data_IF_614385145339
#
_entry.id   IF_614385145339
#
_cell.length_a   1.000
_cell.length_b   1.000
_cell.length_c   1.000
_cell.angle_alpha   90.00
_cell.angle_beta   90.00
_cell.angle_gamma   90.00
#
_symmetry.space_group_name_H-M   'P 1'
#
loop_
_entity.id
_entity.type
_entity.pdbx_description
1 polymer ?
#
# COMPACT_ATOMS: atom_id res chain seq x y z
N UNK A 1 -24.13 -11.51 13.59
CA UNK A 1 -24.65 -12.79 12.25
C UNK A 1 -23.45 -13.96 11.98
N UNK A 2 -24.02 -14.86 11.86
CA UNK A 2 -22.81 -15.60 11.28
C UNK A 2 -23.14 -15.88 9.79
N UNK A 3 -21.43 -16.07 9.40
CA UNK A 3 -21.19 -16.05 7.99
C UNK A 3 -20.32 -17.26 7.89
N UNK A 4 -19.90 -17.21 6.44
CA UNK A 4 -18.55 -17.86 6.04
C UNK A 4 -17.16 -16.98 6.01
N UNK A 5 -16.36 -17.32 6.41
CA UNK A 5 -15.36 -16.51 6.40
C UNK A 5 -13.51 -17.07 6.58
N UNK A 6 -12.90 -16.34 5.88
CA UNK A 6 -11.50 -16.80 6.79
C UNK A 6 -10.85 -15.69 8.00
N UNK A 7 -10.51 -16.71 9.08
CA UNK A 7 -10.19 -15.13 9.87
C UNK A 7 -8.78 -15.76 10.83
N UNK A 8 -7.96 -14.78 11.53
CA UNK A 8 -7.06 -14.77 11.80
C UNK A 8 -7.24 -15.03 13.59
N UNK A 9 -7.06 -15.71 13.92
CA UNK A 9 -6.69 -16.64 15.37
C UNK A 9 -5.11 -16.82 16.36
N UNK A 10 -5.25 -16.72 17.58
CA UNK A 10 -3.60 -16.90 17.85
C UNK A 10 -3.63 -18.75 18.18
N UNK A 11 -2.54 -19.68 17.47
CA UNK A 11 -2.52 -20.58 17.05
C UNK A 11 -1.91 -21.00 16.38
N UNK A 12 -0.28 -21.60 17.13
CA UNK A 12 0.79 -21.97 16.21
C UNK A 12 0.65 -22.78 14.94
N UNK A 13 -0.67 -24.02 15.10
CA UNK A 13 -0.82 -24.88 13.86
C UNK A 13 -1.58 -24.07 12.94
N UNK A 14 -2.65 -23.55 13.53
CA UNK A 14 -3.91 -22.98 12.43
C UNK A 14 -4.03 -21.62 12.51
N UNK A 15 -3.02 -20.47 12.14
CA UNK A 15 -3.16 -19.03 12.59
C UNK A 15 -3.93 -18.28 11.70
N UNK A 16 -4.42 -19.20 10.54
CA UNK A 16 -6.05 -18.39 9.71
C UNK A 16 -6.18 -20.04 9.45
N UNK A 17 -8.02 -19.55 9.63
CA UNK A 17 -9.31 -20.66 9.47
C UNK A 17 -10.14 -20.22 8.48
N UNK A 18 -10.73 -21.14 7.27
CA UNK A 18 -11.80 -20.78 7.11
C UNK A 18 -12.83 -22.10 8.01
N UNK A 19 -14.40 -21.02 8.42
CA UNK A 19 -15.34 -21.59 8.57
C UNK A 19 -16.39 -19.94 9.20
N UNK A 20 -17.30 -20.98 9.76
CA UNK A 20 -18.48 -19.93 10.14
C UNK A 20 -17.83 -19.19 11.65
N UNK A 21 -18.07 -17.93 11.28
CA UNK A 21 -17.42 -17.05 12.18
C UNK A 21 -18.88 -16.05 12.29
N UNK A 22 -18.78 -15.11 13.39
CA UNK A 22 -20.12 -14.12 13.82
C UNK A 22 -18.72 -12.71 13.51
N UNK A 23 -19.93 -12.24 12.54
CA UNK A 23 -19.66 -10.88 12.42
C UNK A 23 -19.91 -9.92 13.48
N UNK A 24 -18.75 -8.33 13.39
CA UNK A 24 -19.41 -7.90 14.74
C UNK A 24 -19.75 -6.40 13.71
N UNK A 25 -21.08 -6.03 13.96
CA UNK A 25 -21.24 -4.59 14.07
C UNK A 25 -20.40 -3.44 14.55
N UNK A 26 -19.62 -2.52 13.84
CA UNK A 26 -18.84 -1.23 14.23
C UNK A 26 -19.48 -0.25 14.67
N UNK A 27 -19.74 0.33 16.06
CA UNK A 27 -20.55 1.49 15.57
C UNK A 27 -19.87 2.75 14.62
N UNK A 28 -21.20 3.16 13.51
CA UNK A 28 -19.80 4.17 12.78
C UNK A 28 -19.78 5.40 13.96
N UNK A 29 -18.60 5.97 14.06
CA UNK A 29 -18.30 7.09 14.64
C UNK A 29 -17.54 7.82 13.54
N UNK A 30 -18.48 9.12 13.98
CA UNK A 30 -17.95 10.41 13.31
C UNK A 30 -17.37 11.44 13.74
N UNK A 31 -16.52 12.09 12.77
CA UNK A 31 -16.11 13.15 13.78
C UNK A 31 -16.72 14.04 13.94
N UNK A 32 -16.54 14.77 15.33
CA UNK A 32 -16.87 15.88 16.10
C UNK A 32 -18.77 15.93 16.22
N UNK A 33 -18.91 15.20 16.85
CA UNK A 33 -20.77 15.22 17.30
C UNK A 33 -21.67 14.97 15.92
N UNK A 34 -21.32 14.26 15.20
CA UNK A 34 -22.43 13.60 13.98
C UNK A 34 -22.76 12.32 15.49
N UNK A 35 -24.08 11.82 14.75
CA UNK A 35 -24.80 10.97 15.68
C UNK A 35 -23.86 9.14 15.07
N UNK A 36 -23.54 8.78 16.01
CA UNK A 36 -23.60 7.13 14.63
C UNK A 36 -24.36 6.70 14.10
N UNK A 37 -23.86 6.34 13.46
CA UNK A 37 -24.83 5.42 12.52
C UNK A 37 -24.56 3.88 12.44
N UNK A 38 -25.69 3.56 12.33
CA UNK A 38 -25.28 2.19 12.55
C UNK A 38 -24.48 1.04 11.19
N UNK A 39 -23.76 0.18 11.10
CA UNK A 39 -22.95 -0.12 9.81
C UNK A 39 -24.23 -0.69 9.02
N UNK A 40 -23.50 -0.84 7.63
CA UNK A 40 -25.16 -1.25 6.59
C UNK A 40 -23.80 -2.67 6.04
N UNK A 41 -24.57 -3.77 5.64
CA UNK A 41 -24.32 -4.79 5.16
C UNK A 41 -24.06 -4.89 3.79
N UNK A 42 -22.48 -5.37 3.45
CA UNK A 42 -21.87 -5.13 2.29
C UNK A 42 -21.29 -6.77 1.37
N UNK A 43 -21.64 -7.15 0.94
CA UNK A 43 -21.04 -8.65 0.31
C UNK A 43 -20.15 -8.66 -0.10
N UNK A 44 -19.12 -9.19 -0.18
CA UNK A 44 -17.99 -9.31 -1.06
C UNK A 44 -17.60 -10.16 -2.22
N UNK A 45 -16.88 -9.29 -3.20
CA UNK A 45 -17.38 -9.57 -4.55
C UNK A 45 -15.59 -10.17 -5.17
N UNK A 46 -14.92 -9.61 -4.76
CA UNK A 46 -13.75 -9.33 -5.31
C UNK A 46 -12.38 -8.99 -4.11
N UNK A 47 -11.20 -9.81 -3.45
CA UNK A 47 -10.57 -9.93 -2.41
C UNK A 47 -9.59 -10.18 -3.04
N UNK A 48 -8.39 -8.92 -2.70
CA UNK A 48 -6.71 -9.18 -2.77
C UNK A 48 -6.27 -9.51 -1.59
N UNK A 49 -5.05 -10.48 -1.93
CA UNK A 49 -4.17 -10.65 -0.65
C UNK A 49 -3.14 -9.44 -0.83
N UNK A 50 -2.61 -9.11 0.94
CA UNK A 50 -1.84 -8.34 0.94
C UNK A 50 -0.89 -8.51 2.14
N UNK A 51 0.31 -8.17 2.18
CA UNK A 51 1.86 -8.44 3.16
C UNK A 51 1.39 -7.79 4.38
N UNK A 52 0.40 -7.39 4.98
CA UNK A 52 0.14 -7.11 6.24
C UNK A 52 -1.31 -8.44 6.62
N UNK A 53 -1.62 -8.85 5.42
CA UNK A 53 -1.89 -10.10 5.76
C UNK A 53 -1.19 -11.29 6.54
N UNK A 54 -0.22 -11.89 5.97
CA UNK A 54 0.93 -12.34 6.17
C UNK A 54 1.85 -12.17 7.18
N UNK A 55 1.62 -11.01 7.61
CA UNK A 55 2.67 -10.49 9.21
C UNK A 55 1.34 -10.82 9.84
N UNK A 56 -0.28 -10.79 9.52
CA UNK A 56 -1.05 -10.84 11.41
C UNK A 56 -0.81 -12.14 11.13
N UNK A 57 -0.84 -13.24 9.90
CA UNK A 57 -0.90 -14.53 10.20
C UNK A 57 0.49 -15.08 11.16
N UNK A 58 1.75 -14.57 11.12
CA UNK A 58 2.63 -14.89 11.98
C UNK A 58 2.48 -14.62 12.84
N UNK A 59 1.95 -13.37 13.09
CA UNK A 59 1.39 -12.39 14.56
C UNK A 59 1.11 -13.78 15.50
N UNK A 60 -0.35 -14.10 15.07
CA UNK A 60 -0.87 -15.30 15.24
C UNK A 60 -0.59 -16.59 15.79
N UNK A 61 -0.08 -17.29 14.89
CA UNK A 61 1.34 -18.40 15.47
C UNK A 61 2.37 -17.95 16.58
N UNK A 62 2.66 -16.12 17.25
CA UNK A 62 3.30 -15.96 18.06
C UNK A 62 2.33 -15.78 19.38
N UNK A 63 0.82 -16.00 18.88
CA UNK A 63 -0.39 -15.81 20.02
C UNK A 63 0.17 -14.02 20.43
N UNK A 64 -0.15 -13.51 19.57
CA UNK A 64 0.60 -12.04 19.68
C UNK A 64 -0.61 -11.01 18.99
N UNK A 65 -1.76 -11.46 18.49
CA UNK A 65 -3.15 -11.10 18.10
C UNK A 65 -4.18 -10.34 18.98
N UNK A 66 -3.91 -10.43 20.16
CA UNK A 66 -4.94 -9.94 21.16
C UNK A 66 -5.46 -8.99 21.07
N UNK A 67 -4.47 -8.05 20.84
CA UNK A 67 -4.97 -6.27 20.10
C UNK A 67 -5.23 -6.34 18.73
N UNK A 68 -5.56 -6.75 18.23
CA UNK A 68 -6.11 -6.38 16.68
C UNK A 68 -7.78 -7.37 16.73
N UNK A 69 -7.76 -7.92 17.37
CA UNK A 69 -9.39 -8.94 17.76
C UNK A 69 -10.44 -7.10 18.03
N UNK A 70 -11.89 -7.49 17.36
CA UNK A 70 -12.85 -6.71 17.64
C UNK A 70 -12.92 -6.57 19.62
N UNK A 71 -13.49 -5.92 20.25
CA UNK A 71 -13.71 -6.06 21.29
C UNK A 71 -14.68 -7.14 21.89
N UNK A 72 -13.63 -8.26 22.63
CA UNK A 72 -14.74 -8.89 22.91
C UNK A 72 -14.66 -10.39 22.31
N UNK A 73 -13.85 -10.41 21.54
CA UNK A 73 -13.68 -11.74 20.29
C UNK A 73 -11.88 -12.18 20.48
N UNK A 74 -11.90 -13.47 20.10
CA UNK A 74 -10.68 -14.12 20.04
C UNK A 74 -9.96 -14.06 18.13
N UNK A 75 -10.90 -13.66 17.72
CA UNK A 75 -10.28 -14.18 16.21
C UNK A 75 -10.85 -12.34 15.15
N UNK A 76 -10.18 -12.66 13.91
CA UNK A 76 -10.66 -11.48 13.85
C UNK A 76 -10.86 -11.89 11.79
N UNK A 77 -11.93 -11.69 11.03
CA UNK A 77 -12.10 -11.62 9.69
C UNK A 77 -10.58 -10.88 8.56
N UNK A 78 -9.56 -11.39 7.99
CA UNK A 78 -9.18 -10.89 7.52
C UNK A 78 -8.98 -10.38 5.74
N UNK A 79 -8.33 -9.87 5.42
CA UNK A 79 -8.72 -9.27 4.32
C UNK A 79 -9.34 -7.51 4.21
N UNK A 80 -8.06 -6.96 3.46
CA UNK A 80 -8.99 -5.28 3.24
C UNK A 80 -8.68 -4.83 2.15
N UNK A 81 -8.17 -5.27 1.00
CA UNK A 81 -8.67 -5.15 -0.44
C UNK A 81 -8.93 -5.56 -1.28
N UNK A 82 -10.27 -4.91 -1.91
CA UNK A 82 -11.86 -5.45 -3.18
C UNK A 82 -12.61 -4.50 -3.00
N UNK A 83 -13.44 -5.33 -3.79
CA UNK A 83 -14.67 -4.85 -4.42
C UNK A 83 -16.41 -5.49 -3.43
N UNK A 84 -16.74 -4.61 -2.77
CA UNK A 84 -17.83 -5.09 -2.51
C UNK A 84 -19.36 -4.62 -3.45
N UNK A 85 -20.26 -5.34 -3.25
CA UNK A 85 -21.87 -5.59 -3.86
C UNK A 85 -22.66 -4.45 -2.15
N UNK A 86 -23.14 -3.41 -2.42
CA UNK A 86 -23.79 -2.82 -1.20
C UNK A 86 -25.17 -3.25 -1.47
N UNK A 87 -26.48 -4.10 -1.19
CA UNK A 87 -27.45 -4.92 -1.55
C UNK A 87 -28.65 -3.64 -1.65
N UNK A 88 -28.44 -2.78 -0.41
CA UNK A 88 -29.90 -1.79 0.34
C UNK A 88 -29.62 -0.59 -1.01
N UNK A 89 -28.52 -0.74 -1.23
CA UNK A 89 -28.03 0.82 -2.15
C UNK A 89 -28.01 0.63 -3.80
N UNK A 90 -27.94 -1.15 -3.86
CA UNK A 90 -28.07 -1.37 -5.26
C UNK A 90 -26.81 -0.76 -6.03
N UNK A 91 -25.15 -1.09 -5.81
CA UNK A 91 -23.83 -0.32 -5.53
C UNK A 91 -23.10 -1.09 -5.26
N UNK A 92 -22.43 -1.09 -6.38
CA UNK A 92 -20.91 -1.72 -5.83
C UNK A 92 -19.99 -0.59 -5.09
N UNK A 93 -19.07 -1.15 -4.28
CA UNK A 93 -18.51 0.10 -3.55
C UNK A 93 -16.71 -0.82 -2.97
N UNK A 94 -15.73 0.52 -2.94
CA UNK A 94 -14.44 -0.14 -2.48
C UNK A 94 -14.66 0.66 -1.02
N UNK A 95 -13.98 -0.75 -0.11
CA UNK A 95 -14.06 -0.10 1.14
C UNK A 95 -12.71 0.80 1.56
N UNK A 96 -13.21 1.70 2.21
CA UNK A 96 -11.92 2.86 2.79
C UNK A 96 -11.62 2.08 3.96
N UNK A 97 -10.43 1.73 4.18
CA UNK A 97 -10.22 0.43 5.43
C UNK A 97 -10.01 1.08 6.66
N UNK A 98 -9.72 2.58 6.78
CA UNK A 98 -9.14 2.44 7.85
C UNK A 98 -9.99 3.98 8.16
N UNK A 99 -10.34 3.84 9.98
CA UNK A 99 -11.23 4.78 10.40
C UNK A 99 -10.67 4.88 11.90
N UNK A 100 -11.38 6.25 12.08
CA UNK A 100 -11.17 6.74 13.46
C UNK A 100 -12.04 8.42 13.50
N UNK A 101 -11.98 9.02 14.76
CA UNK A 101 -12.67 10.04 14.85
C UNK A 101 -11.62 11.26 14.52
N UNK A 102 -10.47 11.20 14.14
CA UNK A 102 -9.28 11.81 14.03
C UNK A 102 -10.03 13.06 12.37
N UNK A 103 -9.54 14.22 12.35
CA UNK A 103 -9.47 14.58 11.32
C UNK A 103 -8.18 14.78 10.44
N UNK A 104 -6.91 14.02 11.25
CA UNK A 104 -6.04 14.16 10.71
C UNK A 104 -5.86 12.36 10.44
N UNK A 105 -5.61 11.97 9.01
CA UNK A 105 -5.64 10.22 8.76
C UNK A 105 -4.12 10.01 9.50
N UNK A 106 -3.19 10.73 9.78
CA UNK A 106 -1.82 10.76 10.08
C UNK A 106 -2.18 10.39 11.86
N UNK A 107 -2.55 10.77 12.46
CA UNK A 107 -3.06 9.91 13.86
C UNK A 107 -3.92 9.36 13.99
N UNK A 108 -4.32 8.41 13.20
CA UNK A 108 -5.70 7.72 13.47
C UNK A 108 -5.03 6.57 14.42
N UNK A 109 -3.45 5.90 14.55
CA UNK A 109 -3.19 5.10 15.81
C UNK A 109 -2.81 5.72 16.82
N UNK A 110 -3.09 6.70 17.47
CA UNK A 110 -3.15 7.54 18.60
C UNK A 110 -4.70 7.09 19.12
N UNK A 111 -5.71 6.95 18.15
CA UNK A 111 -7.07 7.02 18.74
C UNK A 111 -7.98 5.74 19.55
N UNK A 112 -8.48 6.41 20.16
CA UNK A 112 -9.08 4.90 21.14
C UNK A 112 -10.01 4.24 20.15
N UNK A 113 -10.35 5.05 19.35
CA UNK A 113 -11.57 4.62 18.12
C UNK A 113 -10.69 4.14 16.85
N UNK A 114 -9.68 3.87 17.01
CA UNK A 114 -8.84 3.67 15.46
C UNK A 114 -9.27 2.20 15.43
N UNK A 115 -9.01 1.79 14.16
CA UNK A 115 -10.08 0.35 13.60
C UNK A 115 -9.49 0.28 12.30
N UNK A 116 -9.50 -0.85 11.40
CA UNK A 116 -8.49 -1.21 10.45
C UNK A 116 -9.04 -2.03 9.58
N UNK A 117 -10.28 -2.27 8.88
CA UNK A 117 -11.03 -3.22 8.14
C UNK A 117 -9.72 -4.64 8.19
N UNK A 118 -9.77 -5.56 8.45
CA UNK A 118 -9.39 -7.19 8.40
C UNK A 118 -7.40 -7.34 8.68
N UNK A 119 -7.55 -5.72 9.72
CA UNK A 119 -5.91 -5.49 10.10
C UNK A 119 -6.35 -5.48 11.66
N UNK A 120 -7.20 -4.77 12.13
CA UNK A 120 -7.34 -3.88 13.34
C UNK A 120 -8.77 -3.54 14.29
N UNK A 121 -9.07 -4.49 14.83
CA UNK A 121 -10.23 -4.81 15.75
C UNK A 121 -11.59 -4.12 15.29
N UNK A 122 -11.29 -4.51 13.28
CA UNK A 122 -12.78 -4.56 12.43
C UNK A 122 -12.47 -5.76 11.86
N UNK A 123 -13.69 -6.41 11.37
CA UNK A 123 -13.75 -7.48 10.42
C UNK A 123 -13.67 -7.01 8.79
N UNK A 124 -12.66 -7.91 8.42
CA UNK A 124 -12.71 -7.61 6.79
C UNK A 124 -13.31 -8.19 5.66
N UNK A 125 -12.21 -8.29 4.55
CA UNK A 125 -13.34 -8.62 3.22
C UNK A 125 -13.49 -9.95 2.98
N UNK A 126 -12.74 -11.15 3.52
CA UNK A 126 -12.67 -12.43 3.63
C UNK A 126 -13.82 -13.60 4.31
N UNK A 127 -15.16 -12.63 3.76
CA UNK A 127 -16.06 -13.21 4.18
C UNK A 127 -17.40 -13.31 3.53
N UNK A 128 -18.43 -13.56 3.41
CA UNK A 128 -19.43 -13.56 2.55
C UNK A 128 -20.67 -12.30 2.09
N UNK A 129 -20.31 -11.76 3.31
CA UNK A 129 -21.08 -10.30 4.30
C UNK A 129 -20.34 -9.93 5.21
N UNK A 130 -20.00 -8.47 5.32
CA UNK A 130 -19.47 -7.91 6.71
C UNK A 130 -20.30 -6.41 7.10
N UNK A 131 -20.67 -5.92 7.98
CA UNK A 131 -20.76 -4.56 8.55
C UNK A 131 -19.94 -3.87 8.04
N UNK A 132 -20.13 -2.37 7.50
CA UNK A 132 -19.26 -1.68 6.81
C UNK A 132 -20.02 0.00 7.06
N UNK A 133 -19.23 0.95 8.08
CA UNK A 133 -19.20 2.12 8.14
C UNK A 133 -19.85 2.86 6.83
N UNK A 134 -21.42 3.28 6.33
CA UNK A 134 -21.62 3.89 4.60
C UNK A 134 -20.81 4.78 4.26
N UNK A 135 -20.28 5.54 5.11
CA UNK A 135 -19.17 6.77 4.53
C UNK A 135 -17.78 6.14 4.40
N UNK A 136 -17.66 4.96 4.56
CA UNK A 136 -16.67 4.47 4.39
C UNK A 136 -16.49 3.31 2.79
N UNK A 137 -17.30 3.02 2.13
CA UNK A 137 -18.19 3.06 0.95
C UNK A 137 -18.26 3.37 0.14
N UNK A 138 -16.89 3.42 -0.54
CA UNK A 138 -16.64 4.82 -1.89
C UNK A 138 -17.80 3.96 -3.41
N UNK A 139 -18.29 4.70 -3.71
CA UNK A 139 -18.76 4.51 -4.99
C UNK A 139 -18.25 3.89 -5.84
N UNK A 140 -18.09 2.76 -6.67
CA UNK A 140 -17.94 2.69 -7.82
C UNK A 140 -18.45 3.38 -8.71
N UNK A 141 -17.86 4.46 -9.89
CA UNK A 141 -19.01 4.68 -11.13
C UNK A 141 -19.75 3.28 -11.81
N UNK A 142 -21.28 4.51 -12.28
CA UNK A 142 -21.87 3.39 -12.91
C UNK A 142 -21.46 3.05 -14.37
N UNK A 143 -20.57 3.67 -14.60
CA UNK A 143 -20.32 4.11 -16.01
C UNK A 143 -19.41 2.30 -15.88
N UNK A 144 -19.27 1.67 -15.01
CA UNK A 144 -17.99 0.52 -15.03
C UNK A 144 -18.70 -0.89 -14.61
N UNK A 145 -20.50 -0.43 -14.62
CA UNK A 145 -21.19 -1.66 -14.21
C UNK A 145 -22.01 -2.04 -14.98
N UNK A 146 -22.26 -3.15 -15.92
CA UNK A 146 -22.68 -3.62 -16.56
C UNK A 146 -23.78 -4.90 -16.53
N UNK A 147 -25.65 -4.44 -16.60
CA UNK A 147 -26.19 -5.30 -16.25
C UNK A 147 -26.31 -6.01 -14.86
N UNK A 148 -26.16 -4.97 -13.83
CA UNK A 148 -26.06 -5.00 -12.23
C UNK A 148 -25.01 -6.21 -11.82
N UNK A 149 -23.79 -6.27 -12.90
CA UNK A 149 -22.79 -6.92 -12.86
C UNK A 149 -21.00 -6.03 -12.80
N UNK A 150 -20.29 -6.27 -12.19
CA UNK A 150 -19.53 -5.80 -12.64
C UNK A 150 -18.00 -6.62 -13.24
N UNK A 151 -17.07 -5.97 -14.41
CA UNK A 151 -16.54 -6.88 -15.24
C UNK A 151 -14.99 -7.02 -14.38
N UNK A 152 -15.10 -8.51 -14.47
CA UNK A 152 -13.76 -8.60 -13.72
C UNK A 152 -12.59 -7.73 -13.87
N UNK A 153 -11.94 -7.64 -15.06
CA UNK A 153 -11.02 -6.47 -15.10
C UNK A 153 -10.85 -5.18 -14.22
N UNK A 154 -12.07 -4.74 -14.47
CA UNK A 154 -12.33 -3.63 -13.42
C UNK A 154 -12.10 -4.15 -12.07
N UNK A 155 -12.67 -5.14 -11.28
CA UNK A 155 -12.23 -5.57 -10.19
C UNK A 155 -10.80 -5.56 -9.91
N UNK A 156 -9.99 -6.53 -10.78
CA UNK A 156 -8.21 -6.62 -10.93
C UNK A 156 -7.71 -5.18 -10.99
N UNK A 157 -8.66 -4.35 -11.27
CA UNK A 157 -8.08 -3.02 -11.07
C UNK A 157 -8.25 -2.20 -9.79
N UNK A 158 -8.87 -2.36 -9.38
CA UNK A 158 -9.63 -2.11 -8.10
C UNK A 158 -8.99 -2.51 -6.82
N UNK A 159 -8.76 -3.74 -6.84
CA UNK A 159 -8.04 -4.62 -5.58
C UNK A 159 -6.92 -3.66 -5.51
N UNK A 160 -5.76 -2.49 -6.04
CA UNK A 160 -5.11 -1.67 -5.94
C UNK A 160 -5.43 -0.51 -5.38
N UNK A 161 -6.78 -0.66 -4.50
CA UNK A 161 -7.06 1.18 -4.45
C UNK A 161 -6.32 1.27 -3.06
N UNK A 162 -6.40 0.42 -2.06
CA UNK A 162 -5.57 1.35 -0.78
C UNK A 162 -4.11 1.26 -1.08
N UNK A 163 -3.26 0.35 -1.45
CA UNK A 163 -1.83 0.60 -2.11
C UNK A 163 -1.72 1.55 -2.95
N UNK A 164 -2.63 1.68 -3.90
CA UNK A 164 -2.41 3.03 -4.84
C UNK A 164 -2.52 4.67 -3.97
N UNK A 165 -3.77 4.74 -3.05
CA UNK A 165 -3.90 5.63 -2.39
C UNK A 165 -2.75 5.88 -1.48
N UNK A 166 -2.54 4.90 -0.82
CA UNK A 166 -0.88 5.16 0.42
C UNK A 166 0.11 5.85 -0.40
N UNK A 167 0.86 5.34 -1.78
CA UNK A 167 1.89 5.70 -2.25
C UNK A 167 1.13 7.50 -2.81
N UNK A 168 0.27 7.51 -3.29
CA UNK A 168 -0.58 9.18 -4.27
C UNK A 168 0.08 10.25 -2.61
N UNK A 169 -0.32 9.77 -1.26
CA UNK A 169 0.11 10.21 0.02
C UNK A 169 1.69 10.56 -0.05
N UNK A 170 2.05 8.99 0.09
CA UNK A 170 3.48 9.46 0.37
C UNK A 170 4.48 10.39 -1.16
N UNK A 171 4.47 10.08 -2.03
CA UNK A 171 4.33 11.89 -3.32
C UNK A 171 3.73 13.06 -2.45
N UNK A 172 2.78 12.84 -2.41
CA UNK A 172 2.56 14.76 -2.07
C UNK A 172 3.19 15.22 -0.57
N UNK A 173 3.90 13.75 0.12
CA UNK A 173 4.64 14.28 1.22
C UNK A 173 6.14 14.29 1.23
N UNK A 174 6.58 13.96 -0.08
CA UNK A 174 8.13 13.83 -0.42
C UNK A 174 8.00 15.30 -1.44
N UNK A 175 7.30 15.85 -1.73
CA UNK A 175 6.36 17.06 -2.51
C UNK A 175 6.79 18.05 -1.54
N UNK A 176 5.68 18.37 -0.21
CA UNK A 176 5.88 18.70 0.47
C UNK A 176 7.28 19.06 1.91
N UNK A 177 7.98 18.05 1.59
CA UNK A 177 9.23 18.06 2.28
C UNK A 177 10.22 18.78 1.49
N UNK A 178 10.19 18.23 0.17
CA UNK A 178 11.37 19.20 -0.56
C UNK A 178 10.76 20.67 -0.89
N UNK A 179 9.73 20.86 -1.58
CA UNK A 179 9.14 22.23 -0.95
C UNK A 179 10.02 23.20 0.15
N UNK A 180 9.11 22.62 1.35
CA UNK A 180 9.72 23.21 2.85
C UNK A 180 11.44 23.50 3.04
N UNK A 181 12.01 22.76 2.48
CA UNK A 181 13.66 22.22 2.58
C UNK A 181 14.16 23.33 1.68
N UNK A 182 14.03 23.32 0.80
CA UNK A 182 14.50 24.20 -0.85
C UNK A 182 14.24 25.24 -1.17
N UNK A 183 12.81 25.71 -1.10
CA UNK A 183 11.89 26.46 -1.85
C UNK A 183 13.24 28.10 -1.38
N UNK A 184 13.27 28.63 -0.38
CA UNK A 184 14.41 29.71 0.14
C UNK A 184 15.47 29.76 -1.12
N UNK A 185 16.33 28.33 -0.81
CA UNK A 185 17.47 28.58 -1.72
C UNK A 185 17.07 28.63 -3.05
N UNK A 186 15.99 28.00 -3.69
CA UNK A 186 15.42 28.15 -5.10
C UNK A 186 15.13 29.69 -5.75
N UNK A 187 14.44 30.58 -4.61
CA UNK A 187 14.34 31.91 -4.71
C UNK A 187 16.05 32.59 -4.52
N UNK A 188 17.21 32.48 -4.00
CA UNK A 188 18.15 32.60 -3.95
C UNK A 188 18.32 32.59 -5.22
N UNK A 189 19.07 31.51 -5.77
CA UNK A 189 19.56 30.76 -6.71
C UNK A 189 18.99 31.05 -8.47
N UNK A 190 17.63 31.73 -8.56
CA UNK A 190 16.82 31.91 -9.67
C UNK A 190 16.54 33.00 -9.87
N UNK A 191 16.38 33.93 -8.46
CA UNK A 191 16.24 35.03 -8.44
C UNK A 191 14.80 35.05 -9.05
N UNK A 192 13.79 34.26 -8.55
CA UNK A 192 12.38 34.21 -9.13
C UNK A 192 11.34 34.54 -7.53
N UNK A 193 10.14 34.65 -7.93
CA UNK A 193 8.84 34.72 -6.76
C UNK A 193 8.81 33.24 -6.01
N UNK A 194 8.42 33.51 -4.77
CA UNK A 194 8.28 32.49 -3.90
C UNK A 194 7.29 31.27 -4.76
N UNK A 195 5.99 31.97 -5.29
CA UNK A 195 5.38 30.43 -5.73
C UNK A 195 6.71 29.60 -6.37
N UNK A 196 7.39 30.20 -7.90
CA UNK A 196 7.92 29.61 -8.51
C UNK A 196 8.96 29.31 -7.92
N UNK A 197 9.72 29.53 -6.88
CA UNK A 197 10.81 28.73 -6.21
C UNK A 197 9.92 27.36 -5.51
N UNK A 198 9.02 27.37 -4.80
CA UNK A 198 8.40 26.45 -4.28
C UNK A 198 8.18 24.97 -5.24
N UNK A 199 7.60 25.82 -6.52
CA UNK A 199 7.54 24.71 -7.55
C UNK A 199 8.79 24.36 -8.66
N UNK A 200 9.72 25.22 -8.32
CA UNK A 200 11.30 24.13 -8.86
C UNK A 200 11.81 23.57 -7.80
N UNK A 201 11.39 23.90 -6.20
CA UNK A 201 12.07 22.92 -4.97
C UNK A 201 10.90 21.58 -5.43
N UNK A 202 10.04 21.42 -5.63
CA UNK A 202 8.92 20.07 -5.58
C UNK A 202 9.50 19.68 -6.78
N UNK A 203 10.01 20.08 -8.09
CA UNK A 203 9.98 19.31 -9.18
C UNK A 203 11.60 18.51 -9.09
N UNK A 204 12.53 19.43 -8.52
CA UNK A 204 13.93 18.85 -8.38
C UNK A 204 13.63 18.13 -7.11
N UNK A 205 12.73 18.15 -6.04
CA UNK A 205 13.02 16.67 -5.03
C UNK A 205 13.22 15.85 -5.50
N UNK A 206 12.27 15.43 -7.16
CA UNK A 206 12.40 13.99 -7.93
C UNK A 206 13.59 13.76 -8.80
N UNK A 207 14.61 14.87 -9.57
CA UNK A 207 15.25 14.97 -10.16
C UNK A 207 16.12 13.14 -9.80
N UNK A 208 15.97 12.79 -9.06
CA UNK A 208 17.25 11.22 -8.97
C UNK A 208 16.62 10.59 -7.74
N UNK A 209 15.81 9.75 -8.39
CA UNK A 209 14.44 8.42 -7.44
C UNK A 209 15.32 7.23 -7.49
N UNK A 210 15.64 6.92 -6.00
CA UNK A 210 16.17 5.33 -5.88
C UNK A 210 14.91 4.70 -5.08
N UNK A 211 14.17 3.37 -5.87
CA UNK A 211 13.28 2.78 -5.26
C UNK A 211 13.80 1.54 -4.96
N UNK A 212 14.01 1.12 -3.67
CA UNK A 212 14.61 0.14 -3.32
C UNK A 212 13.37 -1.09 -2.65
N UNK A 213 13.08 -2.02 -3.43
CA UNK A 213 12.02 -2.69 -3.59
C UNK A 213 11.53 -2.45 -4.97
N UNK A 214 10.92 -3.86 -5.65
CA UNK A 214 9.89 -3.70 -6.80
C UNK A 214 8.43 -4.86 -6.28
N UNK A 215 8.24 -4.73 -5.64
CA UNK A 215 6.77 -5.33 -5.32
C UNK A 215 5.64 -4.02 -5.62
N UNK A 216 4.35 -4.33 -5.13
CA UNK A 216 3.32 -3.45 -5.83
C UNK A 216 3.68 -1.99 -5.22
N UNK A 217 4.16 -1.78 -3.82
CA UNK A 217 4.42 -0.24 -3.61
C UNK A 217 5.29 0.29 -4.49
N UNK A 218 6.43 -0.28 -4.49
CA UNK A 218 7.48 0.43 -5.47
C UNK A 218 6.70 0.50 -6.30
N UNK A 219 6.40 -0.20 -7.17
CA UNK A 219 6.14 0.16 -8.89
C UNK A 219 5.23 1.06 -9.03
N UNK A 220 3.70 1.13 -8.00
CA UNK A 220 2.81 2.46 -7.86
C UNK A 220 3.62 3.85 -7.82
N UNK A 221 5.13 3.44 -6.78
CA UNK A 221 5.14 5.02 -6.48
C UNK A 221 6.37 5.68 -7.72
N UNK A 222 6.85 4.88 -8.38
CA UNK A 222 7.87 4.72 -9.25
C UNK A 222 6.98 5.81 -10.59
N UNK A 223 5.82 5.01 -10.66
CA UNK A 223 4.59 5.33 -11.44
C UNK A 223 4.25 6.66 -11.39
N UNK A 224 3.88 6.81 -10.05
CA UNK A 224 3.32 8.00 -10.15
C UNK A 224 4.04 9.00 -10.27
N UNK A 225 5.37 9.12 -9.92
CA UNK A 225 6.38 10.30 -9.67
C UNK A 225 6.81 9.91 -11.57
N UNK A 226 6.46 9.33 -12.24
CA UNK A 226 6.94 9.47 -13.58
C UNK A 226 5.83 9.94 -14.20
N UNK A 227 4.52 9.66 -14.16
CA UNK A 227 3.17 10.60 -14.19
C UNK A 227 3.52 12.08 -13.97
N UNK A 228 3.52 12.24 -12.84
CA UNK A 228 3.76 14.30 -12.22
C UNK A 228 5.08 14.57 -13.07
N UNK A 229 6.05 13.82 -12.65
CA UNK A 229 7.72 14.04 -13.29
C UNK A 229 8.62 13.62 -14.25
N UNK A 230 7.97 13.62 -15.43
CA UNK A 230 8.14 12.71 -16.72
C UNK A 230 9.90 12.74 -17.06
N UNK A 231 10.46 13.84 -16.35
CA UNK A 231 11.62 14.09 -16.34
C UNK A 231 12.82 13.74 -15.31
N UNK A 232 12.19 12.80 -14.23
CA UNK A 232 12.74 12.34 -13.69
C UNK A 232 13.90 11.30 -13.16
N UNK A 233 14.82 10.83 -13.36
CA UNK A 233 15.32 9.57 -12.97
C UNK A 233 15.11 8.98 -12.03
N UNK A 234 14.42 7.52 -12.08
CA UNK A 234 14.03 6.49 -11.75
C UNK A 234 14.85 5.63 -11.64
N UNK A 235 15.85 4.51 -10.65
CA UNK A 235 16.05 3.30 -10.58
C UNK A 235 15.39 2.56 -9.53
N UNK A 236 15.31 1.50 -10.37
CA UNK A 236 14.41 0.17 -9.05
C UNK A 236 15.74 -0.50 -8.68
N UNK A 237 15.54 -0.94 -7.35
CA UNK A 237 16.69 -1.84 -7.22
C UNK A 237 15.71 -3.39 -6.33
N UNK A 238 15.84 -4.31 -7.06
CA UNK A 238 15.49 -5.48 -6.37
C UNK A 238 16.70 -6.64 -6.93
N UNK A 239 16.07 -8.11 -6.08
CA UNK A 239 16.13 -9.46 -6.40
C UNK A 239 16.40 -10.08 -7.38
N UNK A 240 14.88 -9.59 -8.21
CA UNK A 240 14.44 -10.01 -9.34
C UNK A 240 15.19 -10.37 -10.22
N UNK A 241 15.09 -11.44 -11.37
CA UNK A 241 16.00 -10.99 -12.71
C UNK A 241 15.10 -9.81 -13.67
N UNK A 242 16.30 -9.23 -14.10
CA UNK A 242 15.64 -8.31 -15.69
C UNK A 242 14.78 -8.76 -15.92
N UNK A 243 15.07 -9.86 -17.47
CA UNK A 243 13.97 -10.36 -17.79
C UNK A 243 12.78 -11.05 -17.34
N UNK A 244 12.56 -10.69 -15.79
CA UNK A 244 11.01 -11.04 -15.21
C UNK A 244 9.70 -10.65 -15.67
N UNK A 245 8.75 -11.11 -15.86
CA UNK A 245 7.19 -9.90 -16.08
C UNK A 245 7.43 -8.74 -15.05
N UNK A 246 7.35 -8.96 -14.24
CA UNK A 246 7.27 -7.64 -13.14
C UNK A 246 8.07 -6.70 -13.20
N UNK A 247 9.21 -7.17 -13.69
CA UNK A 247 10.64 -5.52 -13.91
C UNK A 247 10.34 -4.93 -14.78
N UNK A 248 9.91 -6.24 -16.18
CA UNK A 248 9.85 -5.73 -17.56
C UNK A 248 8.13 -4.68 -17.23
N UNK A 249 7.36 -5.03 -16.94
CA UNK A 249 6.12 -4.40 -16.52
C UNK A 249 6.47 -2.85 -15.67
N UNK A 250 7.03 -3.15 -14.91
CA UNK A 250 7.28 -1.84 -13.75
C UNK A 250 8.10 -0.74 -14.95
N UNK A 251 8.99 -1.39 -15.12
CA UNK A 251 10.12 -0.68 -16.56
C UNK A 251 9.10 0.79 -17.34
N UNK A 252 8.36 -0.56 -18.11
CA UNK A 252 7.21 0.11 -18.78
C UNK A 252 6.22 0.99 -18.36
N UNK A 253 5.71 0.83 -17.28
CA UNK A 253 5.08 1.68 -16.47
C UNK A 253 5.89 3.32 -16.40
N UNK A 254 7.04 3.53 -15.60
CA UNK A 254 8.04 4.20 -15.15
C UNK A 254 8.99 5.04 -16.10
N UNK A 255 9.11 4.25 -16.72
CA UNK A 255 10.04 4.97 -17.72
C UNK A 255 11.62 4.64 -17.00
N UNK A 256 11.32 3.58 -15.82
CA UNK A 256 12.72 4.10 -15.02
C UNK A 256 14.06 2.80 -15.73
N UNK A 257 15.14 2.87 -15.15
CA UNK A 257 16.07 1.73 -14.99
C UNK A 257 16.00 1.04 -14.02
N UNK A 258 16.45 -0.03 -14.04
CA UNK A 258 16.93 -0.89 -13.09
C UNK A 258 18.15 -1.86 -12.94
N UNK A 259 18.71 -1.94 -11.41
CA UNK A 259 19.66 -2.39 -10.64
C UNK A 259 18.95 -3.76 -10.21
N UNK A 260 19.64 -4.60 -10.73
CA UNK A 260 19.68 -6.19 -9.81
C UNK A 260 20.52 -6.18 -8.28
N UNK A 261 19.90 -6.07 -7.47
CA UNK A 261 20.60 -6.12 -6.15
C UNK A 261 21.59 -7.47 -5.46
N UNK A 262 21.98 -8.29 -7.21
CA UNK A 262 23.09 -9.23 -6.94
C UNK A 262 24.35 -9.10 -7.19
N UNK A 263 24.89 -8.14 -5.93
CA UNK A 263 26.50 -7.72 -6.24
C UNK A 263 27.36 -8.63 -4.85
N UNK A 264 28.20 -8.33 -4.79
CA UNK A 264 29.47 -9.47 -3.98
C UNK A 264 29.90 -8.45 -3.00
N UNK A 265 29.46 -7.14 -2.71
CA UNK A 265 29.50 -6.14 -1.99
C UNK A 265 28.16 -5.07 -2.23
N UNK A 266 28.27 -4.49 -1.48
CA UNK A 266 27.34 -3.18 -1.22
C UNK A 266 27.82 -2.06 -1.56
N UNK A 267 28.83 -1.67 -1.78
CA UNK A 267 29.85 -0.50 -2.40
C UNK A 267 29.91 -0.92 -3.66
N UNK A 268 29.74 -1.99 -4.18
CA UNK A 268 29.44 -1.88 -6.01
C UNK A 268 28.25 -2.04 -6.68
N UNK A 269 27.30 -2.23 -5.14
CA UNK A 269 25.64 -2.24 -5.10
C UNK A 269 25.49 -0.23 -5.37
N UNK A 270 26.06 0.44 -4.69
CA UNK A 270 25.64 1.56 -4.46
C UNK A 270 26.37 2.21 -5.42
N UNK A 271 27.52 2.04 -6.04
CA UNK A 271 28.30 2.51 -7.00
C UNK A 271 27.30 2.36 -8.65
N UNK A 272 26.56 1.06 -8.55
CA UNK A 272 25.88 0.37 -9.85
C UNK A 272 24.17 1.66 -10.00
N UNK A 273 23.94 1.81 -8.60
CA UNK A 273 22.96 3.14 -8.84
C UNK A 273 22.85 4.15 -8.48
N UNK A 274 24.02 4.69 -8.25
CA UNK A 274 24.85 6.18 -8.77
C UNK A 274 24.71 5.79 -9.79
N UNK A 275 25.35 5.77 -10.42
CA UNK A 275 25.77 5.22 -11.90
C UNK A 275 24.67 5.49 -12.79
N UNK A 276 23.13 4.51 -12.61
CA UNK A 276 21.85 4.68 -13.30
C UNK A 276 21.47 5.88 -13.17
N UNK A 277 21.62 6.36 -11.79
CA UNK A 277 20.90 7.74 -11.54
C UNK A 277 21.66 8.98 -12.50
N UNK A 278 23.04 8.62 -12.42
CA UNK A 278 23.82 9.69 -13.04
C UNK A 278 24.36 10.72 -11.54
N UNK A 279 24.56 10.33 -10.59
CA UNK A 279 24.51 10.92 -9.21
C UNK A 279 24.32 10.34 -8.20
N UNK A 280 23.83 10.66 -6.81
CA UNK A 280 23.21 10.83 -6.11
C UNK A 280 21.93 10.85 -5.81
N UNK A 281 21.19 9.98 -5.37
CA UNK A 281 19.67 10.12 -5.50
C UNK A 281 18.94 11.54 -4.71
N UNK A 282 18.65 12.44 -5.15
CA UNK A 282 17.66 13.40 -4.32
C UNK A 282 16.51 12.89 -3.56
N UNK A 283 15.60 11.33 -3.88
CA UNK A 283 14.70 11.09 -2.83
C UNK A 283 15.15 9.17 -2.52
N UNK A 284 15.31 8.67 -1.72
CA UNK A 284 15.64 7.52 -1.59
C UNK A 284 14.34 6.84 -0.80
N UNK A 285 12.96 5.99 -1.55
CA UNK A 285 12.47 4.92 -1.37
C UNK A 285 12.72 3.59 -1.12
N UNK A 286 12.75 3.21 0.65
CA UNK A 286 12.28 1.77 1.26
C UNK A 286 11.65 1.06 0.89
N UNK A 287 11.37 0.55 0.22
CA UNK A 287 9.88 -0.38 0.11
C UNK A 287 9.91 -2.10 -0.04
N UNK A 288 11.44 -2.35 0.10
CA UNK A 288 11.40 -3.75 0.52
C UNK A 288 11.50 -4.41 1.94
N UNK A 289 11.32 -3.37 3.38
CA UNK A 289 11.64 -3.84 4.38
C UNK A 289 13.20 -4.89 4.89
N UNK A 290 14.60 -4.76 4.58
CA UNK A 290 15.09 -4.90 3.84
C UNK A 290 16.23 -3.57 4.75
N UNK A 291 16.65 -4.42 5.66
CA UNK A 291 17.98 -3.76 6.47
C UNK A 291 19.26 -3.17 5.53
N UNK A 292 19.48 -3.80 4.67
CA UNK A 292 20.61 -2.97 3.27
C UNK A 292 20.03 -1.89 3.01
N UNK A 293 18.62 -1.34 2.79
CA UNK A 293 18.68 -0.38 1.78
C UNK A 293 18.44 1.00 2.54
N UNK A 294 18.79 0.60 4.09
CA UNK A 294 19.17 2.10 5.07
C UNK A 294 20.69 2.04 4.73
N UNK A 295 21.73 0.98 4.92
CA UNK A 295 23.03 1.16 4.86
C UNK A 295 23.43 1.54 3.28
N UNK A 296 22.54 0.87 2.17
CA UNK A 296 22.83 1.99 0.90
C UNK A 296 23.02 3.14 0.92
N UNK A 297 21.74 3.74 1.31
CA UNK A 297 21.24 4.72 1.19
C UNK A 297 21.65 5.96 2.09
N UNK A 298 22.69 5.42 3.36
CA UNK A 298 23.01 6.13 4.13
C UNK A 298 24.87 5.94 4.32
N UNK A 299 24.97 4.57 4.54
CA UNK A 299 26.31 4.62 4.70
C UNK A 299 27.40 4.05 3.38
N UNK A 300 27.03 4.04 2.25
CA UNK A 300 26.87 3.86 1.13
C UNK A 300 26.82 5.04 0.19
N UNK A 301 26.07 6.32 0.73
CA UNK A 301 26.25 6.92 0.49
C UNK A 301 25.54 7.64 -0.72
N UNK A 302 24.25 6.41 -1.44
CA UNK A 302 23.39 6.64 -2.51
C UNK A 302 22.70 8.18 -2.12
N UNK A 303 21.84 8.15 -1.20
CA UNK A 303 21.32 9.13 -0.60
C UNK A 303 22.06 10.96 -0.90
N UNK A 304 22.29 11.85 -1.48
CA UNK A 304 22.53 12.83 -2.04
C UNK A 304 22.53 13.65 -0.61
N UNK A 305 23.12 15.12 -0.71
CA UNK A 305 22.91 16.32 0.56
C UNK A 305 21.39 16.71 -0.05
N UNK A 306 20.73 17.38 1.25
CA UNK A 306 19.13 17.58 1.00
C UNK A 306 18.45 16.36 0.62
N UNK A 307 18.54 15.48 0.54
CA UNK A 307 18.09 14.24 0.24
C UNK A 307 17.17 13.69 1.18
N UNK A 308 15.85 12.92 0.42
CA UNK A 308 14.51 12.50 1.65
C UNK A 308 14.91 11.05 1.39
N UNK A 309 14.81 10.28 2.50
CA UNK A 309 14.76 8.67 2.58
C UNK A 309 13.09 8.88 2.89
N UNK A 310 12.36 8.48 2.47
CA UNK A 310 11.08 7.96 2.76
C UNK A 310 10.96 6.14 3.45
N UNK A 311 10.99 5.88 4.39
CA UNK A 311 10.77 4.78 5.07
C UNK A 311 9.54 4.15 4.84
N UNK A 312 9.04 3.59 4.12
CA UNK A 312 7.59 3.20 3.57
C UNK A 312 7.45 1.59 3.81
N UNK A 313 8.41 0.59 4.16
CA UNK A 313 8.05 -0.92 4.37
C UNK A 313 8.62 -0.69 5.86
N UNK A 314 7.99 -1.52 6.69
CA UNK A 314 8.01 -2.13 8.01
C UNK A 314 9.53 -3.10 8.08
N UNK A 315 10.32 -2.47 8.35
CA UNK A 315 11.68 -3.31 8.32
C UNK A 315 12.33 -3.55 9.89
N UNK A 316 12.84 -4.03 10.00
CA UNK A 316 13.56 -4.95 11.46
C UNK A 316 14.41 -3.46 12.10
N UNK A 317 15.22 -3.23 13.32
CA UNK A 317 15.17 -1.96 13.89
C UNK A 317 16.93 -2.26 13.31
N UNK A 318 17.18 -0.86 13.41
CA UNK A 318 18.56 -0.16 12.22
C UNK A 318 19.07 0.60 13.13
N UNK A 319 20.34 0.41 13.31
CA UNK A 319 21.03 1.88 13.99
C UNK A 319 21.97 2.21 12.73
N UNK A 320 22.19 3.52 12.68
CA UNK A 320 22.94 4.17 11.46
C UNK A 320 23.27 5.70 12.10
N UNK A 321 24.74 5.97 11.87
CA UNK A 321 25.20 7.02 11.98
C UNK A 321 24.89 8.48 11.54
N UNK A 322 24.66 9.13 12.89
CA UNK A 322 23.59 10.39 12.84
C UNK A 322 24.48 11.51 12.46
N UNK A 323 25.97 11.64 12.38
CA UNK A 323 26.95 12.68 11.87
C UNK A 323 27.11 12.97 10.69
N UNK A 324 27.30 11.65 9.57
CA UNK A 324 26.94 11.97 7.94
C UNK A 324 25.67 12.40 7.89
N UNK A 325 24.37 11.77 8.22
CA UNK A 325 23.32 12.32 8.33
C UNK A 325 23.20 13.82 8.82
N UNK A 326 23.87 14.09 9.58
CA UNK A 326 23.56 16.03 10.36
C UNK A 326 24.20 17.01 9.12
N UNK A 327 25.46 16.35 8.44
CA UNK A 327 26.25 17.30 7.33
C UNK A 327 25.60 17.23 6.08
N UNK A 328 24.58 16.53 5.72
CA UNK A 328 24.18 16.34 4.73
C UNK A 328 22.70 16.90 4.54
N UNK A 329 22.48 17.64 5.73
CA UNK A 329 20.78 17.72 5.83
C UNK A 329 19.68 16.95 5.04
N UNK A 330 19.84 15.57 5.38
CA UNK A 330 19.36 14.83 5.09
C UNK A 330 17.77 15.04 5.76
N UNK A 331 16.24 14.15 5.21
CA UNK A 331 15.28 14.09 6.16
C UNK A 331 15.07 12.58 6.14
N UNK A 332 15.07 11.84 6.71
CA UNK A 332 14.00 10.98 7.19
C UNK A 332 12.71 10.58 7.63
N UNK A 333 11.45 10.39 6.88
CA UNK A 333 10.14 10.12 7.50
C UNK A 333 9.76 8.86 7.31
N UNK A 334 8.57 8.42 8.25
CA UNK A 334 8.10 7.16 8.05
C UNK A 334 6.39 7.94 7.88
N UNK A 335 5.39 7.32 7.10
CA UNK A 335 4.31 7.68 6.63
C UNK A 335 3.31 6.51 6.53
N UNK A 336 2.40 6.22 6.84
CA UNK A 336 1.31 5.18 6.89
C UNK A 336 -0.11 6.12 6.41
N UNK A 337 -1.13 5.30 6.06
CA UNK A 337 -2.19 6.03 5.96
C UNK A 337 -2.80 6.75 4.29
N UNK A 338 -3.58 7.14 4.86
CA UNK A 338 -4.15 8.22 3.40
C UNK A 338 -5.42 8.98 3.52
N UNK A 339 -5.96 9.86 2.83
CA UNK A 339 -6.91 10.26 3.15
C UNK A 339 -8.04 10.03 2.22
N UNK A 340 -9.23 10.32 2.72
CA UNK A 340 -10.39 9.98 1.52
C UNK A 340 -10.03 10.47 0.25
N UNK A 341 -9.65 11.81 -0.13
CA UNK A 341 -9.45 12.32 -1.46
C UNK A 341 -8.23 11.11 -2.28
N UNK A 342 -7.32 10.57 -1.57
CA UNK A 342 -6.44 9.88 -1.93
C UNK A 342 -6.98 8.29 -2.80
N UNK A 343 -7.82 8.00 -2.09
CA UNK A 343 -8.43 6.77 -2.49
C UNK A 343 -9.44 7.29 -3.97
N UNK A 344 -10.22 8.39 -3.77
CA UNK A 344 -10.92 8.60 -5.01
C UNK A 344 -9.64 9.11 -6.18
N UNK A 345 -8.61 9.89 -5.45
CA UNK A 345 -7.77 9.87 -7.01
C UNK A 345 -7.35 8.61 -7.16
N UNK A 346 -7.00 7.49 -6.34
CA UNK A 346 -6.49 6.17 -6.72
C UNK A 346 -7.25 5.51 -7.62
N UNK A 347 -8.77 5.23 -7.21
CA UNK A 347 -10.02 4.79 -8.46
C UNK A 347 -9.95 5.07 -9.73
N UNK A 348 -9.80 6.55 -9.48
CA UNK A 348 -9.96 7.38 -11.28
C UNK A 348 -9.20 6.91 -11.54
N UNK A 349 -7.56 6.54 -11.13
CA UNK A 349 -6.32 6.89 -11.83
C UNK A 349 -6.35 4.89 -12.31
N UNK A 350 -6.81 4.23 -11.50
CA UNK A 350 -7.02 2.53 -11.99
C UNK A 350 -8.07 2.17 -12.43
N UNK A 351 -9.11 2.66 -12.74
CA UNK A 351 -9.95 2.41 -13.79
C UNK A 351 -9.40 2.41 -15.05
N UNK A 352 -8.83 3.92 -15.29
CA UNK A 352 -8.10 3.74 -16.78
C UNK A 352 -6.65 3.39 -16.71
N UNK A 353 -6.18 2.32 -16.10
CA UNK A 353 -4.83 1.89 -15.86
C UNK A 353 -4.51 0.01 -16.95
N UNK A 354 -3.77 -0.24 -16.91
CA UNK A 354 -3.95 -1.95 -17.32
C UNK A 354 -3.18 -2.67 -16.12
N UNK A 355 -3.16 -2.15 -14.77
CA UNK A 355 -2.78 -2.96 -13.61
C UNK A 355 -3.52 -3.96 -13.65
N UNK A 356 -4.61 -4.47 -14.10
CA UNK A 356 -5.36 -6.19 -13.93
C UNK A 356 -4.72 -6.95 -14.80
N UNK A 357 -4.11 -6.17 -15.70
CA UNK A 357 -2.76 -7.66 -16.28
C UNK A 357 -1.80 -7.97 -15.23
N UNK A 358 -1.37 -7.97 -14.12
CA UNK A 358 -0.74 -8.14 -12.73
C UNK A 358 -1.30 -8.67 -11.66
N UNK A 359 -2.39 -9.53 -12.49
CA UNK A 359 -3.47 -9.86 -11.27
C UNK A 359 -3.57 -10.95 -11.23
N UNK A 360 -3.00 -11.90 -10.58
CA UNK A 360 -3.64 -13.77 -10.63
C UNK A 360 -4.50 -14.20 -9.26
N UNK A 361 -5.24 -14.79 -10.61
CA UNK A 361 -6.43 -15.45 -9.47
C UNK A 361 -6.16 -16.92 -8.71
N UNK A 362 -6.27 -16.93 -7.56
CA UNK A 362 -6.16 -18.14 -7.07
C UNK A 362 -8.38 -18.47 -6.88
N UNK A 363 -8.40 -19.94 -7.05
CA UNK A 363 -9.57 -20.37 -6.79
C UNK A 363 -10.09 -20.34 -5.40
N UNK A 364 -11.24 -20.07 -5.47
CA UNK A 364 -12.20 -19.80 -3.80
C UNK A 364 -11.79 -20.94 -2.85
N UNK A 365 -12.26 -22.12 -4.03
CA UNK A 365 -12.15 -23.46 -3.09
C UNK A 365 -11.04 -23.67 -2.54
N UNK A 366 -10.22 -23.62 -3.59
CA UNK A 366 -8.11 -24.06 -2.85
C UNK A 366 -8.13 -23.05 -2.43
N UNK A 367 -8.17 -21.79 -2.08
CA UNK A 367 -7.62 -20.99 -1.00
C UNK A 367 -8.51 -21.12 0.08
N UNK A 368 -10.15 -21.87 0.25
CA UNK A 368 -10.69 -21.94 1.81
C UNK A 368 -10.05 -23.45 2.37
N UNK A 369 -9.60 -24.25 1.62
CA UNK A 369 -9.51 -25.47 2.54
C UNK A 369 -8.07 -25.49 2.35
N UNK A 370 -7.37 -24.75 2.78
CA UNK A 370 -5.84 -24.62 3.40
C UNK A 370 -5.19 -23.29 3.38
N UNK A 371 -5.73 -22.16 3.89
CA UNK A 371 -5.55 -20.85 3.95
C UNK A 371 -4.30 -20.85 4.61
N UNK A 372 -3.50 -21.39 5.50
CA UNK A 372 -2.24 -21.19 5.37
C UNK A 372 -1.40 -21.42 4.09
N UNK A 373 -1.47 -23.23 3.79
CA UNK A 373 -0.68 -23.09 2.63
C UNK A 373 -1.23 -22.21 1.51
N UNK A 374 -1.72 -21.71 1.59
CA UNK A 374 -1.88 -21.27 -0.15
C UNK A 374 -1.04 -19.51 0.24
N UNK A 375 -1.37 -19.11 1.22
CA UNK A 375 -0.61 -18.13 1.65
C UNK A 375 1.35 -18.25 1.40
N UNK A 376 1.54 -19.67 2.18
CA UNK A 376 3.32 -19.83 2.18
C UNK A 376 3.53 -20.57 0.86
N UNK A 377 2.64 -21.18 -0.05
CA UNK A 377 3.27 -21.91 -0.87
C UNK A 377 2.60 -21.51 -2.23
N UNK A 378 1.99 -20.38 -2.56
CA UNK A 378 1.09 -19.61 -3.33
C UNK A 378 1.08 -17.87 -3.64
N UNK A 379 0.71 -17.84 -3.04
CA UNK A 379 0.60 -15.67 -2.78
C UNK A 379 1.82 -15.02 -2.50
N UNK A 380 2.93 -16.01 -1.72
CA UNK A 380 4.54 -14.94 -0.97
C UNK A 380 4.88 -15.98 -1.11
N UNK A 381 4.90 -17.19 -2.02
CA UNK A 381 6.60 -18.42 -2.55
C UNK A 381 7.04 -17.36 -2.80
N UNK A 382 8.26 -18.09 -3.31
CA UNK A 382 9.82 -17.31 -4.36
C UNK A 382 9.07 -17.65 -5.52
N UNK A 383 8.92 -16.61 -6.53
CA UNK A 383 8.08 -16.54 -7.94
C UNK A 383 6.82 -16.27 -7.99
N UNK A 384 5.90 -15.65 -6.79
CA UNK A 384 4.30 -15.50 -6.89
C UNK A 384 4.73 -13.98 -7.49
N UNK A 385 3.06 -14.09 -8.25
CA UNK A 385 2.78 -12.79 -8.94
C UNK A 385 3.07 -11.48 -8.23
N UNK A 386 2.91 -10.38 -8.94
CA UNK A 386 2.89 -8.92 -8.23
C UNK A 386 1.54 -8.86 -7.12
N UNK A 387 0.84 -9.48 -7.92
CA UNK A 387 -1.12 -9.38 -6.98
C UNK A 387 -1.64 -10.79 -7.34
N UNK A 388 -1.88 -11.60 -6.30
CA UNK A 388 -2.76 -12.56 -5.98
C UNK A 388 -4.57 -11.81 -5.47
N UNK A 389 -5.41 -12.28 -5.96
CA UNK A 389 -6.71 -12.12 -5.73
C UNK A 389 -7.59 -13.17 -5.62
N UNK A 390 -8.54 -13.03 -5.29
CA UNK A 390 -9.68 -14.30 -5.13
C UNK A 390 -10.94 -14.23 -5.53
N UNK A 391 -12.02 -14.37 -6.32
CA UNK A 391 -13.40 -13.70 -6.63
C UNK A 391 -14.45 -14.63 -5.77
N UNK A 392 -14.73 -13.96 -4.61
CA UNK A 392 -15.63 -14.53 -3.51
C UNK A 392 -16.46 -14.58 -3.94
N UNK A 393 -17.24 -13.76 -4.61
CA UNK A 393 -18.68 -14.27 -5.58
C UNK A 393 -18.98 -14.28 -6.70
N UNK A 394 -18.95 -14.89 -7.32
CA UNK A 394 -18.94 -15.01 -9.37
C UNK A 394 -20.28 -14.25 -9.84
N UNK A 395 -21.60 -14.38 -8.48
CA UNK A 395 -22.68 -13.81 -9.51
C UNK A 395 -22.84 -12.43 -9.54
N UNK A 396 -21.84 -12.10 -9.22
CA UNK A 396 -21.85 -10.21 -9.51
C UNK A 396 -20.60 -9.89 -10.90
N UNK A 397 -20.28 -10.59 -11.25
CA UNK A 397 -19.00 -10.78 -12.12
C UNK A 397 -19.49 -11.05 -13.55
N UNK A 398 -18.33 -10.67 -14.24
CA UNK A 398 -18.79 -10.64 -16.22
C UNK A 398 -17.23 -10.86 -16.53
#
# INVERSE_FOLDING_TARGET
MIVKGTYFQNSEEKPLVYGDVEIHNIPRRRLRGEEEKEGIIAESVFVGFCGTDYTLMNMGREGNLKQKFPEGCNRLINGHEGVVWVPDENRFAIVLIRGGNSYDPTRYTEEETYFEYGCDQADGLFSDKNYYNPDMLLKIPDGYVKDGKIPLSICKKLVFSDPYACMIFQRERMEDIGEAQNFRVKMAQYKCSEAEAREIARKETFDRVCIFGLGTTGMFIGDLIHQRYPDAKIVFVARSEESSPKVSFALKQSGASYVRSAFDTNEELADAIREKLGGTATVFIGSSGAAIEHEIAFRYGVLGCNGIYNSFSLGPEIAFDTMPFGFKNQVIFGSINFRQDHMEEAIRILLDSCYDEIVELIDKDEFTEDPVNAYENKIYAKGAPMKTAVIWNEQYII
#
